data_IF_652239891080
#
_entry.id   IF_652239891080
#
_cell.length_a   1.000
_cell.length_b   1.000
_cell.length_c   1.000
_cell.angle_alpha   90.00
_cell.angle_beta   90.00
_cell.angle_gamma   90.00
#
_symmetry.space_group_name_H-M   'P 1'
#
loop_
_entity.id
_entity.type
_entity.pdbx_description
1 polymer ?
#
# COMPACT_ATOMS: atom_id res chain seq x y z
N UNK A 1 -13.09 10.42 -24.30
CA UNK A 1 -13.73 9.92 -23.01
C UNK A 1 -13.48 8.15 -22.53
N UNK A 2 -13.97 7.82 -23.87
CA UNK A 2 -13.45 6.08 -23.41
C UNK A 2 -11.74 6.01 -23.84
N UNK A 3 -11.52 6.44 -24.62
CA UNK A 3 -10.03 5.81 -25.00
C UNK A 3 -8.91 6.44 -23.52
N UNK A 4 -9.34 7.56 -22.41
CA UNK A 4 -8.71 7.86 -21.70
C UNK A 4 -8.93 7.20 -20.62
N UNK A 5 -10.09 6.50 -20.59
CA UNK A 5 -10.89 5.55 -19.61
C UNK A 5 -10.18 4.08 -19.43
N UNK A 6 -9.86 3.80 -20.99
CA UNK A 6 -8.91 2.39 -21.36
C UNK A 6 -7.69 2.73 -20.83
N UNK A 7 -7.31 3.75 -21.18
CA UNK A 7 -5.81 4.12 -20.98
C UNK A 7 -5.30 4.56 -19.52
N UNK A 8 -6.49 5.02 -18.41
CA UNK A 8 -6.53 5.12 -17.18
C UNK A 8 -6.21 3.56 -16.34
N UNK A 9 -7.19 2.80 -17.27
CA UNK A 9 -7.35 1.70 -16.59
C UNK A 9 -6.24 0.54 -16.70
N UNK A 10 -5.64 0.58 -17.90
CA UNK A 10 -3.94 -0.29 -18.52
C UNK A 10 -3.01 0.42 -17.64
N UNK A 11 -3.09 1.18 -17.40
CA UNK A 11 -1.41 2.21 -16.80
C UNK A 11 -1.54 1.61 -15.49
N UNK A 12 -3.02 1.70 -14.79
CA UNK A 12 -3.43 1.51 -13.54
C UNK A 12 -2.73 0.00 -12.79
N UNK A 13 -3.30 -0.52 -13.76
CA UNK A 13 -2.82 -2.57 -13.90
C UNK A 13 -1.63 -2.27 -13.71
N UNK A 14 -1.00 -1.89 -15.06
CA UNK A 14 0.73 -2.06 -15.35
C UNK A 14 1.50 -1.68 -13.60
N UNK A 15 1.02 -0.67 -13.22
CA UNK A 15 1.36 0.20 -11.96
C UNK A 15 1.30 -0.80 -10.47
N UNK A 16 0.05 -0.50 -9.98
CA UNK A 16 -0.64 -1.50 -9.31
C UNK A 16 -0.18 -2.98 -8.70
N UNK A 17 0.03 -4.04 -10.33
CA UNK A 17 0.00 -5.29 -10.23
C UNK A 17 1.12 -5.35 -9.23
N UNK A 18 2.25 -5.15 -9.85
CA UNK A 18 3.55 -5.47 -9.26
C UNK A 18 3.65 -5.58 -7.66
N UNK A 19 4.28 -6.72 -6.94
CA UNK A 19 3.85 -7.05 -5.53
C UNK A 19 4.77 -6.02 -4.90
N UNK A 20 4.62 -5.17 -4.57
CA UNK A 20 5.15 -4.32 -3.63
C UNK A 20 4.90 -4.75 -2.15
N UNK A 21 5.24 -3.77 -1.28
CA UNK A 21 5.43 -3.88 0.06
C UNK A 21 4.01 -3.70 0.98
N UNK A 22 3.06 -2.81 -0.17
CA UNK A 22 1.67 -2.70 0.06
C UNK A 22 1.04 -4.14 0.08
N UNK A 23 0.80 -5.29 -0.98
CA UNK A 23 0.20 -5.42 -1.13
C UNK A 23 0.51 -6.52 -0.88
N UNK A 24 1.74 -6.89 -0.45
CA UNK A 24 2.46 -8.26 0.58
C UNK A 24 1.44 -8.03 2.16
N UNK A 25 1.60 -6.84 2.94
CA UNK A 25 0.52 -6.93 3.79
C UNK A 25 -0.78 -6.73 3.71
N UNK A 26 -1.18 -6.46 2.64
CA UNK A 26 -2.69 -6.71 2.63
C UNK A 26 -2.44 -8.44 2.28
N UNK A 27 -2.38 -9.04 1.51
CA UNK A 27 -2.31 -10.16 1.41
C UNK A 27 -2.03 -11.05 2.87
N UNK A 28 -1.19 -10.61 3.69
CA UNK A 28 -0.78 -11.53 4.53
C UNK A 28 -1.87 -11.18 5.67
N UNK A 29 -2.32 -9.75 5.94
CA UNK A 29 -4.11 -9.64 6.79
C UNK A 29 -5.11 -10.04 6.03
N UNK A 30 -5.33 -10.70 4.77
CA UNK A 30 -6.23 -11.39 4.14
C UNK A 30 -6.09 -12.77 5.16
N UNK A 31 -4.93 -12.92 4.65
CA UNK A 31 -4.97 -14.76 5.19
C UNK A 31 -4.62 -15.37 6.74
N UNK A 32 -4.48 -13.88 6.90
CA UNK A 32 -4.55 -14.31 9.10
C UNK A 32 -5.83 -14.24 9.35
N UNK A 33 -7.22 -13.42 8.89
CA UNK A 33 -8.11 -12.99 9.42
C UNK A 33 -8.65 -13.89 9.17
N UNK A 34 -9.90 -14.54 9.88
CA UNK A 34 -10.56 -15.63 9.99
C UNK A 34 -11.82 -14.74 9.12
N UNK A 35 -12.01 -13.46 9.57
CA UNK A 35 -13.66 -13.23 8.58
C UNK A 35 -12.61 -12.19 7.99
N UNK A 36 -13.11 -12.24 6.54
CA UNK A 36 -12.87 -10.97 5.57
C UNK A 36 -13.04 -9.88 5.99
N UNK A 37 -14.34 -9.60 6.58
CA UNK A 37 -14.35 -8.41 7.34
C UNK A 37 -13.54 -7.85 8.16
N UNK A 38 -12.61 -8.08 8.46
CA UNK A 38 -11.35 -7.82 9.38
C UNK A 38 -10.19 -7.45 8.65
N UNK A 39 -9.93 -8.20 7.28
CA UNK A 39 -9.07 -7.00 6.44
C UNK A 39 -9.47 -5.75 5.94
N UNK A 40 -10.97 -5.96 6.02
CA UNK A 40 -11.29 -3.95 5.20
C UNK A 40 -10.75 -3.12 5.93
N UNK A 41 -10.81 -2.88 7.37
CA UNK A 41 -9.78 -1.74 7.18
C UNK A 41 -8.45 -1.13 6.82
N UNK A 42 -7.74 -2.23 6.47
CA UNK A 42 -6.39 -2.46 5.84
C UNK A 42 -6.56 -2.26 4.39
N UNK A 43 -7.64 -2.98 3.68
CA UNK A 43 -7.83 -2.51 2.32
C UNK A 43 -8.74 -1.20 2.15
N UNK A 44 -9.47 -1.03 2.48
CA UNK A 44 -10.03 0.56 2.29
C UNK A 44 -9.63 1.88 2.57
N UNK A 45 -8.40 1.48 3.57
CA UNK A 45 -7.67 2.70 3.71
C UNK A 45 -6.38 2.55 2.70
N UNK A 46 -5.76 1.44 2.31
CA UNK A 46 -5.17 1.51 0.87
C UNK A 46 -5.75 1.74 -0.33
N UNK A 47 -6.91 1.51 -0.78
CA UNK A 47 -7.87 2.17 -1.74
C UNK A 47 -8.31 3.65 -1.35
N UNK A 48 -8.74 3.89 -0.31
CA UNK A 48 -8.27 5.78 -0.29
C UNK A 48 -7.17 6.29 -0.18
N UNK A 49 -6.02 5.74 0.74
CA UNK A 49 -4.85 6.25 -0.04
C UNK A 49 -4.35 6.66 -1.30
N UNK A 50 -4.74 5.38 -1.90
CA UNK A 50 -3.85 5.35 -3.53
C UNK A 50 -5.01 6.37 -4.38
N UNK A 51 -6.47 6.47 -3.91
CA UNK A 51 -7.59 7.52 -4.69
C UNK A 51 -6.81 8.77 -4.28
N UNK A 52 -6.38 9.07 -3.36
CA UNK A 52 -6.20 10.43 -3.05
C UNK A 52 -4.82 11.07 -3.38
N UNK A 53 -3.94 9.71 -3.56
CA UNK A 53 -2.70 10.35 -4.47
C UNK A 53 -2.93 10.54 -6.35
N UNK A 54 -3.84 9.45 -6.49
CA UNK A 54 -4.29 9.48 -8.18
C UNK A 54 -5.40 10.85 -8.53
N UNK A 55 -6.14 11.59 -7.25
CA UNK A 55 -6.64 12.58 -7.08
C UNK A 55 -5.56 13.65 -7.46
N UNK A 56 -4.99 13.84 -6.46
CA UNK A 56 -3.66 14.78 -6.70
C UNK A 56 -2.92 14.63 -7.76
N UNK A 57 -2.35 13.74 -8.50
CA UNK A 57 -1.83 13.33 -9.47
C UNK A 57 -2.27 14.29 -10.86
N UNK A 58 -3.81 13.22 -10.70
CA UNK A 58 -4.43 14.32 -12.02
C UNK A 58 -4.63 15.81 -12.01
N UNK A 59 -4.94 15.77 -10.63
CA UNK A 59 -5.53 17.45 -10.56
C UNK A 59 -4.23 18.24 -10.80
N UNK A 60 -2.99 17.97 -10.85
CA UNK A 60 -1.53 18.42 -11.48
C UNK A 60 -0.77 18.83 -10.23
N UNK A 61 -1.30 17.96 -9.24
CA UNK A 61 -0.63 18.72 -8.01
C UNK A 61 0.91 17.69 -7.64
N UNK A 62 1.32 16.93 -8.64
CA UNK A 62 2.37 16.21 -8.99
C UNK A 62 3.40 16.73 -9.21
N UNK A 63 3.14 18.42 -9.81
CA UNK A 63 4.09 19.21 -10.43
C UNK A 63 4.96 20.08 -9.69
N UNK A 64 4.13 20.32 -8.68
CA UNK A 64 4.68 21.63 -7.37
C UNK A 64 5.30 20.11 -6.53
N UNK A 65 4.72 19.13 -5.94
CA UNK A 65 5.01 18.08 -5.16
C UNK A 65 6.56 17.57 -5.37
N UNK A 66 6.35 17.19 -6.73
CA UNK A 66 8.12 16.70 -6.85
C UNK A 66 8.85 17.76 -6.63
N UNK A 67 9.28 18.88 -7.03
CA UNK A 67 10.23 20.01 -6.75
C UNK A 67 10.18 20.34 -5.57
N UNK A 68 9.29 20.32 -4.27
CA UNK A 68 9.98 20.18 -2.92
C UNK A 68 10.73 19.35 -2.12
N UNK A 69 11.90 19.57 -2.12
CA UNK A 69 12.75 18.71 -1.73
C UNK A 69 12.76 17.97 -0.09
N UNK A 70 12.22 19.40 0.91
CA UNK A 70 12.28 19.07 2.06
C UNK A 70 11.01 18.15 2.37
N UNK A 71 9.76 18.30 1.78
CA UNK A 71 9.08 17.38 1.90
C UNK A 71 8.83 16.10 1.90
N UNK A 72 9.72 15.71 0.48
CA UNK A 72 9.97 14.64 0.33
C UNK A 72 11.04 13.87 1.60
N UNK A 73 11.78 14.60 1.59
CA UNK A 73 12.77 14.68 3.13
C UNK A 73 12.13 14.22 4.42
N UNK A 74 10.93 14.87 4.82
CA UNK A 74 10.57 14.71 5.78
C UNK A 74 9.21 13.87 5.87
N UNK A 75 8.58 13.34 4.95
CA UNK A 75 7.99 12.23 4.62
C UNK A 75 8.62 10.86 4.54
N UNK A 76 9.65 10.93 4.15
CA UNK A 76 10.57 9.74 4.01
C UNK A 76 11.00 9.49 5.37
N UNK A 77 11.69 10.50 6.14
CA UNK A 77 12.20 10.43 7.35
C UNK A 77 10.93 9.69 8.42
N UNK A 78 10.07 10.22 8.57
CA UNK A 78 8.90 9.91 9.63
C UNK A 78 7.94 8.26 9.13
N UNK A 79 8.64 7.73 7.80
CA UNK A 79 8.30 6.78 7.26
C UNK A 79 9.02 5.37 7.92
N UNK A 80 10.79 6.07 7.90
CA UNK A 80 11.80 5.15 8.18
C UNK A 80 11.57 4.55 9.38
N UNK A 81 11.19 5.78 10.76
CA UNK A 81 11.22 5.85 11.64
C UNK A 81 9.88 5.17 12.51
N UNK A 82 8.91 5.51 11.44
CA UNK A 82 7.72 4.36 11.76
C UNK A 82 7.54 2.78 11.05
N UNK A 83 8.37 2.71 9.95
CA UNK A 83 8.48 1.21 9.90
C UNK A 83 9.52 0.55 10.65
N UNK A 84 10.70 1.40 11.02
CA UNK A 84 11.16 0.07 12.01
C UNK A 84 10.58 0.04 13.05
N UNK A 85 9.75 1.35 14.13
CA UNK A 85 9.03 0.78 15.38
C UNK A 85 8.30 -0.43 15.10
N UNK A 86 7.41 -0.18 14.17
CA UNK A 86 6.58 -1.18 13.58
C UNK A 86 6.89 -2.51 13.28
N UNK A 87 7.45 -2.67 12.87
CA UNK A 87 8.67 -3.87 12.37
C UNK A 87 9.06 -4.34 13.57
N UNK A 88 9.32 -3.92 14.39
CA UNK A 88 10.31 -4.36 15.39
C UNK A 88 9.08 -4.98 16.43
N UNK A 89 8.28 -3.62 16.79
CA UNK A 89 6.89 -4.28 17.49
C UNK A 89 6.01 -5.65 16.95
N UNK A 90 5.98 -5.36 15.84
CA UNK A 90 5.50 -7.06 14.92
C UNK A 90 6.69 -8.08 15.48
N UNK A 91 7.89 -7.95 15.68
CA UNK A 91 8.91 -9.08 15.91
C UNK A 91 8.59 -9.49 17.38
N UNK A 92 8.76 -8.47 18.11
CA UNK A 92 8.96 -8.94 19.32
C UNK A 92 7.38 -9.42 20.41
N UNK A 93 6.54 -9.32 19.51
CA UNK A 93 4.95 -9.94 19.65
C UNK A 93 4.89 -11.50 19.52
N UNK A 94 6.02 -12.08 18.76
CA UNK A 94 6.38 -13.29 18.80
C UNK A 94 7.06 -13.58 19.22
N UNK A 95 8.01 -12.98 20.41
CA UNK A 95 9.12 -13.75 21.29
C UNK A 95 8.14 -14.13 22.59
N UNK A 96 7.09 -13.33 22.92
CA UNK A 96 6.71 -13.45 24.34
C UNK A 96 5.30 -14.97 23.85
N UNK A 97 5.82 -15.68 25.35
CA UNK A 97 5.20 -17.03 25.02
C UNK A 97 3.61 -16.56 25.19
N UNK A 98 2.51 -16.92 24.32
CA UNK A 98 1.33 -16.43 24.21
C UNK A 98 0.47 -18.01 25.37
N UNK A 99 0.30 -18.12 26.40
CA UNK A 99 -0.34 -18.80 27.53
C UNK A 99 -1.95 -19.14 27.06
N UNK A 100 -1.78 -20.35 26.03
CA UNK A 100 -2.62 -21.17 25.53
C UNK A 100 -3.96 -20.70 24.97
N UNK A 101 -4.30 -19.35 24.77
CA UNK A 101 -5.38 -18.41 24.12
C UNK A 101 -4.89 -19.00 22.53
N UNK A 102 -5.86 -19.20 21.59
CA UNK A 102 -5.95 -19.09 20.63
C UNK A 102 -5.55 -17.69 19.90
N UNK A 103 -4.72 -17.87 19.02
CA UNK A 103 -3.87 -16.08 18.54
C UNK A 103 -4.67 -15.19 18.11
N UNK A 104 -5.05 -14.51 18.40
CA UNK A 104 -5.38 -13.08 17.47
C UNK A 104 -4.12 -12.55 16.77
N UNK A 105 -3.96 -13.20 15.74
CA UNK A 105 -2.37 -13.04 14.77
C UNK A 105 -2.61 -12.15 13.77
N UNK A 106 -4.29 -11.67 14.01
CA UNK A 106 -5.21 -10.56 13.37
C UNK A 106 -4.64 -9.22 14.15
N UNK A 107 -4.01 -8.41 13.29
CA UNK A 107 -3.45 -7.02 13.81
C UNK A 107 -5.42 -6.47 14.13
N UNK A 108 -5.10 -5.35 14.88
CA UNK A 108 -6.16 -4.58 15.34
C UNK A 108 -6.08 -3.17 14.38
N UNK A 109 -7.35 -3.26 14.15
CA UNK A 109 -8.07 -2.11 12.82
C UNK A 109 -6.87 -1.05 13.18
N UNK A 110 -6.57 -0.31 14.03
CA UNK A 110 -6.27 0.85 14.43
C UNK A 110 -4.92 0.86 13.82
N UNK A 111 -4.07 -0.75 13.88
CA UNK A 111 -2.57 -0.65 13.38
C UNK A 111 -2.38 -1.19 11.69
N UNK A 112 -3.41 -1.67 11.41
CA UNK A 112 -3.31 -2.12 10.03
C UNK A 112 -3.90 -0.56 8.90
N UNK A 113 -4.77 0.31 10.06
CA UNK A 113 -4.86 1.63 9.23
C UNK A 113 -3.54 2.37 8.99
N UNK A 114 -3.13 2.31 10.30
CA UNK A 114 -2.02 2.87 10.57
C UNK A 114 -0.77 2.81 9.64
N UNK A 115 -0.29 1.69 9.56
CA UNK A 115 0.81 0.57 8.64
C UNK A 115 0.59 1.11 7.41
N UNK A 116 -0.86 0.73 6.85
CA UNK A 116 -1.27 0.56 5.35
C UNK A 116 -1.16 2.33 5.05
N UNK A 117 -1.63 3.41 5.85
CA UNK A 117 -1.10 4.89 5.05
C UNK A 117 -0.07 4.91 5.21
N UNK A 118 0.95 4.74 6.05
CA UNK A 118 2.21 4.83 6.45
C UNK A 118 3.25 4.62 5.14
N UNK A 119 2.70 3.24 4.55
CA UNK A 119 3.05 2.43 3.49
C UNK A 119 2.62 3.16 2.22
N UNK A 120 1.90 3.61 2.27
CA UNK A 120 1.26 4.45 1.29
C UNK A 120 1.37 5.32 0.75
N UNK A 121 1.45 6.62 1.89
CA UNK A 121 1.95 7.79 2.10
C UNK A 121 3.63 7.95 1.92
N UNK A 122 4.06 7.38 3.08
CA UNK A 122 5.28 7.31 3.05
C UNK A 122 6.29 6.99 2.38
N UNK A 123 5.60 6.29 1.44
CA UNK A 123 6.51 5.31 0.28
C UNK A 123 6.88 6.31 -0.92
N UNK A 124 8.13 6.73 -0.99
CA UNK A 124 8.59 8.06 -1.90
C UNK A 124 8.86 7.76 -3.39
N UNK A 125 8.26 6.28 -3.76
CA UNK A 125 8.49 5.72 -4.72
C UNK A 125 7.19 5.43 -5.14
N UNK A 126 6.26 5.15 -4.49
CA UNK A 126 4.87 4.92 -4.69
C UNK A 126 4.10 6.34 -5.15
N UNK A 127 4.79 7.32 -4.63
CA UNK A 127 4.03 8.55 -4.29
C UNK A 127 5.12 8.76 -6.35
N UNK A 128 5.89 8.73 -6.20
CA UNK A 128 7.15 9.25 -7.51
C UNK A 128 6.17 8.58 -8.65
N UNK A 129 6.04 7.02 -8.83
CA UNK A 129 5.62 6.32 -9.30
C UNK A 129 3.84 7.30 -10.07
N UNK A 130 3.28 7.47 -9.00
CA UNK A 130 1.87 7.85 -8.94
C UNK A 130 1.86 9.60 -9.50
N UNK A 131 2.88 9.95 -8.77
CA UNK A 131 2.69 11.50 -9.57
C UNK A 131 3.13 11.75 -10.65
N UNK A 132 4.18 10.92 -10.83
CA UNK A 132 4.76 11.63 -12.11
C UNK A 132 4.44 10.69 -13.47
N UNK A 133 4.11 8.85 -13.39
CA UNK A 133 3.41 8.31 -14.31
C UNK A 133 2.07 8.53 -14.76
N UNK A 134 1.15 8.92 -13.67
CA UNK A 134 -0.49 8.57 -13.71
C UNK A 134 -0.99 10.38 -13.80
N UNK A 135 -0.05 10.88 -13.02
CA UNK A 135 0.18 12.99 -13.52
C UNK A 135 0.79 13.13 -14.72
N UNK A 136 1.52 12.43 -15.57
CA UNK A 136 2.34 12.90 -16.54
C UNK A 136 1.14 12.37 -17.34
N UNK A 137 0.89 11.29 -17.45
CA UNK A 137 -0.33 10.49 -18.72
C UNK A 137 -1.71 11.47 -18.57
N UNK A 138 -2.01 11.85 -17.15
CA UNK A 138 -3.34 12.60 -17.20
C UNK A 138 -3.13 14.32 -17.81
N UNK A 139 -1.79 14.79 -18.18
CA UNK A 139 -1.38 16.31 -18.86
C UNK A 139 -1.42 16.00 -20.27
N UNK A 140 -1.83 15.00 -20.77
CA UNK A 140 -1.90 14.88 -22.53
C UNK A 140 -3.20 14.78 -22.17
N UNK A 141 -4.32 14.80 -21.55
CA UNK A 141 -6.01 15.14 -22.03
C UNK A 141 -5.72 16.82 -21.63
N UNK A 142 -6.22 17.47 -22.89
CA UNK A 142 -6.96 18.97 -22.33
C UNK A 142 -7.96 18.99 -21.88
N UNK A 143 -9.34 18.24 -22.46
CA UNK A 143 -10.46 18.50 -21.73
C UNK A 143 -10.36 17.80 -20.25
N UNK A 144 -11.46 18.49 -19.05
CA UNK A 144 -11.40 18.07 -17.95
C UNK A 144 -11.86 16.85 -17.66
N UNK A 145 -13.00 16.76 -18.54
CA UNK A 145 -13.86 15.45 -18.79
C UNK A 145 -12.82 14.13 -18.77
N UNK A 146 -12.19 14.15 -19.62
CA UNK A 146 -11.07 13.10 -19.94
C UNK A 146 -9.85 12.83 -18.75
N UNK A 147 -9.73 13.68 -18.39
CA UNK A 147 -8.86 13.93 -16.70
C UNK A 147 -9.61 13.04 -16.29
N UNK A 148 -10.74 13.83 -15.31
CA UNK A 148 -11.35 12.77 -14.98
C UNK A 148 -12.05 11.65 -15.08
N UNK A 149 -12.52 10.82 -15.81
CA UNK A 149 -12.60 9.75 -16.73
C UNK A 149 -11.25 9.00 -16.62
N UNK A 150 -9.72 9.20 -16.91
CA UNK A 150 -8.69 8.61 -16.96
C UNK A 150 -8.66 8.91 -14.98
N UNK A 151 -8.47 9.77 -14.38
CA UNK A 151 -8.83 9.15 -12.65
C UNK A 151 -9.32 8.45 -12.26
N UNK A 152 -10.80 8.55 -12.51
CA UNK A 152 -11.76 7.57 -12.00
C UNK A 152 -11.44 6.26 -12.44
N UNK A 153 -11.11 5.50 -13.77
CA UNK A 153 -10.55 4.53 -14.28
C UNK A 153 -9.13 4.03 -13.10
N UNK A 154 -8.27 4.90 -12.80
CA UNK A 154 -7.34 4.53 -12.05
C UNK A 154 -7.73 4.08 -10.48
N UNK A 155 -8.46 4.80 -10.44
CA UNK A 155 -8.99 4.76 -8.65
C UNK A 155 -9.75 3.23 -8.51
N UNK A 156 -10.96 3.12 -9.89
CA UNK A 156 -11.40 1.93 -9.89
C UNK A 156 -10.79 0.46 -9.68
N UNK A 157 -9.45 0.48 -10.80
CA UNK A 157 -8.76 -0.43 -10.57
C UNK A 157 -7.86 -0.49 -9.07
N UNK A 158 -7.50 0.48 -9.03
CA UNK A 158 -6.93 0.46 -7.45
C UNK A 158 -7.92 -0.59 -6.23
N UNK A 159 -8.69 -0.16 -6.29
CA UNK A 159 -10.42 -0.77 -6.04
C UNK A 159 -10.39 -2.17 -5.94
N UNK A 160 -10.42 -2.33 -7.21
CA UNK A 160 -11.05 -4.19 -7.35
C UNK A 160 -9.93 -4.53 -7.46
N UNK A 161 -8.69 -4.39 -7.57
CA UNK A 161 -7.40 -5.06 -7.19
C UNK A 161 -6.82 -4.98 -5.47
N UNK A 162 -7.02 -4.56 -4.57
CA UNK A 162 -6.92 -4.26 -3.43
C UNK A 162 -7.91 -5.32 -2.89
N UNK A 163 -9.29 -5.30 -3.12
CA UNK A 163 -10.41 -6.02 -2.73
C UNK A 163 -10.04 -7.65 -3.40
N UNK A 164 -10.06 -7.98 -4.62
CA UNK A 164 -9.61 -8.83 -5.32
C UNK A 164 -8.79 -9.74 -4.65
N UNK A 165 -7.53 -8.97 -4.10
CA UNK A 165 -6.08 -9.53 -3.55
C UNK A 165 -6.38 -10.01 -2.38
N UNK A 166 -7.61 -9.15 -1.54
CA UNK A 166 -8.32 -9.50 -0.24
C UNK A 166 -8.59 -10.85 -0.32
N UNK A 167 -9.83 -10.94 -1.06
CA UNK A 167 -10.28 -12.29 -1.20
C UNK A 167 -9.40 -13.47 -1.83
N UNK A 168 -8.43 -13.18 -2.50
CA UNK A 168 -7.81 -14.14 -2.94
C UNK A 168 -6.61 -14.46 -1.77
N UNK A 169 -6.43 -13.49 -0.53
CA UNK A 169 -5.56 -14.01 0.08
C UNK A 169 -6.09 -15.06 1.46
N UNK A 170 -7.62 -14.35 1.41
CA UNK A 170 -8.89 -15.03 1.99
C UNK A 170 -9.00 -16.44 1.98
N UNK A 171 -9.07 -16.94 0.78
CA UNK A 171 -9.03 -18.37 -0.28
C UNK A 171 -7.72 -18.99 0.70
N UNK A 172 -6.71 -18.15 0.10
CA UNK A 172 -5.71 -18.83 0.33
C UNK A 172 -5.29 -19.65 1.68
N UNK A 173 -5.26 -18.66 2.95
CA UNK A 173 -5.74 -18.50 3.84
C UNK A 173 -6.27 -19.44 4.70
N UNK A 174 -7.27 -19.59 4.38
CA UNK A 174 -7.86 -21.29 4.68
C UNK A 174 -7.29 -22.00 4.62
N UNK A 175 -6.54 -22.65 3.21
CA UNK A 175 -6.15 -23.93 3.16
C UNK A 175 -4.64 -24.08 3.87
N UNK A 176 -3.78 -22.46 4.12
CA UNK A 176 -2.17 -22.35 5.20
C UNK A 176 -2.58 -22.24 6.69
N UNK A 177 -4.09 -21.69 6.69
CA UNK A 177 -4.88 -22.20 8.24
C UNK A 177 -4.81 -23.36 9.17
N UNK A 178 -3.83 -24.51 8.06
CA UNK A 178 -4.17 -26.02 8.42
C UNK A 178 -3.15 -26.10 9.16
N UNK A 179 -1.84 -25.65 8.88
CA UNK A 179 -0.61 -25.47 9.47
C UNK A 179 0.05 -24.83 10.35
N UNK A 180 0.56 -24.62 11.24
CA UNK A 180 1.52 -23.81 11.97
C UNK A 180 2.25 -22.94 11.85
N UNK A 181 2.23 -21.93 10.64
CA UNK A 181 2.64 -21.45 9.73
C UNK A 181 2.72 -19.82 9.86
N UNK A 182 1.92 -19.17 11.44
CA UNK A 182 1.44 -18.04 11.45
C UNK A 182 2.51 -17.35 12.18
N UNK A 183 3.40 -17.88 12.76
CA UNK A 183 4.60 -17.27 13.17
C UNK A 183 6.13 -17.09 12.03
N UNK A 184 6.12 -18.05 11.14
CA UNK A 184 6.68 -18.05 9.89
C UNK A 184 6.05 -16.33 9.19
N UNK A 185 4.46 -16.26 9.12
CA UNK A 185 4.11 -15.09 8.18
C UNK A 185 4.46 -14.00 9.02
N UNK A 186 4.10 -13.65 9.88
CA UNK A 186 4.36 -12.39 11.02
C UNK A 186 5.68 -12.37 10.89
N UNK A 187 6.97 -13.52 10.90
CA UNK A 187 8.30 -12.67 10.80
C UNK A 187 8.70 -12.41 9.10
N UNK A 188 7.95 -12.88 7.89
CA UNK A 188 8.25 -12.52 6.64
C UNK A 188 7.40 -11.23 6.66
N UNK A 189 6.04 -10.80 7.11
CA UNK A 189 6.02 -9.06 7.68
C UNK A 189 7.14 -8.34 8.10
N UNK A 190 7.26 -8.88 9.59
CA UNK A 190 8.34 -7.93 9.92
C UNK A 190 10.06 -7.69 9.22
N UNK A 191 10.07 -8.69 8.33
CA UNK A 191 11.32 -8.64 7.42
C UNK A 191 11.03 -7.63 6.48
N UNK A 192 10.01 -7.68 5.97
CA UNK A 192 9.54 -7.08 4.52
C UNK A 192 9.37 -5.73 5.64
N UNK A 193 8.79 -5.06 6.63
CA UNK A 193 8.93 -3.82 6.91
C UNK A 193 10.42 -3.01 7.44
N UNK A 194 11.32 -4.13 7.52
CA UNK A 194 12.83 -3.42 7.82
C UNK A 194 13.61 -3.29 6.20
N UNK A 195 12.97 -4.28 5.57
CA UNK A 195 13.37 -4.17 3.96
C UNK A 195 13.14 -2.99 3.24
N UNK A 196 11.75 -2.36 3.72
CA UNK A 196 11.22 -1.07 3.36
C UNK A 196 12.04 0.03 3.74
N UNK A 197 12.19 -0.11 4.86
CA UNK A 197 12.94 1.14 5.69
C UNK A 197 13.70 1.15 5.32
N UNK A 198 14.77 -0.09 5.13
CA UNK A 198 16.04 0.06 4.51
C UNK A 198 16.05 0.77 2.96
N UNK A 199 15.50 0.12 2.24
CA UNK A 199 15.07 0.70 0.61
C UNK A 199 14.61 2.44 0.87
N UNK A 200 13.37 2.64 1.83
CA UNK A 200 13.16 3.86 1.80
C UNK A 200 14.19 4.85 2.21
N UNK A 201 15.31 4.42 2.78
CA UNK A 201 16.29 4.82 3.48
C UNK A 201 17.62 5.68 2.27
N UNK A 202 17.48 4.35 1.12
CA UNK A 202 18.28 4.52 0.39
C UNK A 202 17.72 4.96 -1.04
N UNK A 203 16.10 5.25 -1.08
CA UNK A 203 16.08 6.02 -1.99
C UNK A 203 16.29 7.39 -1.60
N UNK A 204 15.69 7.79 -0.22
CA UNK A 204 15.85 9.06 0.19
C UNK A 204 17.85 9.39 0.17
N UNK A 205 18.65 9.16 0.10
CA UNK A 205 19.70 9.04 0.05
C UNK A 205 20.00 9.33 -1.30
N UNK A 206 19.72 8.57 -2.54
CA UNK A 206 19.82 8.15 -3.38
C UNK A 206 19.71 9.25 -4.71
N UNK A 207 18.68 9.86 -4.18
CA UNK A 207 17.99 11.04 -4.88
C UNK A 207 18.76 12.74 -4.45
N UNK A 208 19.93 12.41 -4.29
CA UNK A 208 20.70 13.75 -4.03
C UNK A 208 21.32 14.54 -5.62
#
# INVERSE_FOLDING_TARGET
>A
MLIAFIHGFVLSLGLILPIGMQNGFILTQGALHRRWSSSLPAVVTASICDTLLIGLAVLGVSTVALHITWLRYTFGAIGIVFLLYMGWSTWRKEAEPQNGKMPSTAWTAKRQIGFTSSVSLLNPHALIDTLAVIGGSAVMYTTWQNRIAFGVASAAVSWLWFFGLSIASHAVGKVVLKSSSFGVLNRISATMMWLSAVYLGYVVYSFK
#
